data_IF_206000847990
#
_entry.id   IF_206000847990
#
_cell.length_a   1.000
_cell.length_b   1.000
_cell.length_c   1.000
_cell.angle_alpha   90.00
_cell.angle_beta   90.00
_cell.angle_gamma   90.00
#
_symmetry.space_group_name_H-M   'P 1'
#
loop_
_entity.id
_entity.type
_entity.pdbx_description
1 polymer ?
#
# COMPACT_ATOMS: atom_id res chain seq x y z
N UNK A 1 32.84 -29.60 26.52
CA UNK A 1 31.83 -28.38 26.67
C UNK A 1 31.67 -27.98 24.90
N UNK A 2 30.98 -28.27 24.38
CA UNK A 2 30.32 -27.85 23.06
C UNK A 2 29.59 -26.43 22.82
N UNK A 3 29.86 -25.79 22.17
CA UNK A 3 29.85 -24.29 21.93
C UNK A 3 29.08 -24.24 20.71
N UNK A 4 27.70 -23.87 20.97
CA UNK A 4 26.50 -23.95 20.07
C UNK A 4 26.92 -22.12 19.32
N UNK A 5 27.85 -22.25 17.94
CA UNK A 5 27.25 -21.15 17.19
C UNK A 5 26.36 -21.13 16.69
N UNK A 6 25.36 -20.11 16.98
CA UNK A 6 23.79 -19.90 16.85
C UNK A 6 24.18 -18.97 15.27
N UNK A 7 23.72 -19.20 14.21
CA UNK A 7 23.63 -18.17 13.23
C UNK A 7 23.03 -17.32 12.75
N UNK A 8 23.44 -16.06 13.33
CA UNK A 8 22.71 -14.90 12.89
C UNK A 8 23.00 -14.51 11.29
N UNK A 9 21.23 -14.00 11.04
CA UNK A 9 21.11 -14.16 10.14
C UNK A 9 21.66 -12.61 9.53
N UNK A 10 23.49 -12.66 9.15
CA UNK A 10 24.23 -12.23 8.93
C UNK A 10 24.38 -11.91 6.52
N UNK A 11 23.00 -11.46 6.13
CA UNK A 11 23.69 -11.30 5.02
C UNK A 11 23.25 -9.75 3.82
N UNK A 12 23.32 -9.00 5.09
CA UNK A 12 23.52 -7.45 4.60
C UNK A 12 24.77 -6.92 5.29
N UNK A 13 25.53 -7.48 6.25
CA UNK A 13 26.78 -6.82 7.02
C UNK A 13 27.92 -6.06 5.43
N UNK A 14 27.96 -7.03 4.66
CA UNK A 14 29.03 -6.66 3.89
C UNK A 14 28.75 -5.49 3.01
N UNK A 15 27.62 -5.22 3.19
CA UNK A 15 27.19 -4.09 1.79
C UNK A 15 27.29 -3.22 2.80
N UNK A 16 27.60 -2.80 3.69
CA UNK A 16 27.33 -1.64 4.50
C UNK A 16 28.98 -1.69 5.12
N UNK A 17 29.79 -2.35 5.15
CA UNK A 17 31.50 -2.82 5.56
C UNK A 17 31.75 -2.00 4.56
N UNK A 18 31.80 -1.97 3.13
CA UNK A 18 32.25 -1.49 1.98
C UNK A 18 32.31 0.10 2.31
N UNK A 19 31.07 0.48 2.73
CA UNK A 19 30.53 1.99 2.39
C UNK A 19 31.02 2.56 3.55
N UNK A 20 30.90 1.46 4.39
CA UNK A 20 32.17 2.49 5.88
C UNK A 20 33.15 3.05 5.64
N UNK A 21 34.27 1.87 4.78
CA UNK A 21 35.50 2.09 4.29
C UNK A 21 35.29 3.35 3.56
N UNK A 22 34.50 3.48 2.16
CA UNK A 22 34.38 4.23 1.98
C UNK A 22 34.17 5.77 2.16
N UNK A 23 33.47 5.85 3.46
CA UNK A 23 32.89 7.01 4.02
C UNK A 23 34.66 7.61 4.67
N UNK A 24 34.99 6.48 5.26
CA UNK A 24 35.89 6.90 6.10
C UNK A 24 37.31 7.46 5.15
N UNK A 25 37.56 6.51 4.39
CA UNK A 25 38.47 7.31 3.00
C UNK A 25 38.31 8.49 2.33
N UNK A 26 36.96 8.89 2.24
CA UNK A 26 36.43 10.08 1.95
C UNK A 26 36.19 11.36 2.80
N UNK A 27 36.74 11.14 4.42
CA UNK A 27 36.14 11.83 5.48
C UNK A 27 34.83 12.35 5.48
N UNK A 28 33.85 11.25 4.94
CA UNK A 28 32.24 11.39 5.38
C UNK A 28 31.97 10.85 6.09
N UNK A 29 31.04 11.56 6.44
CA UNK A 29 30.01 10.51 7.60
C UNK A 29 29.05 9.04 6.32
N UNK A 30 28.75 8.10 7.21
CA UNK A 30 28.53 7.11 6.61
C UNK A 30 26.89 7.42 6.25
N UNK A 31 25.98 8.16 6.58
CA UNK A 31 24.79 9.09 6.17
C UNK A 31 24.64 9.52 4.65
N UNK A 32 25.99 10.18 4.40
CA UNK A 32 26.11 11.22 3.55
C UNK A 32 26.50 9.82 2.52
N UNK A 33 27.23 8.69 2.56
CA UNK A 33 27.08 7.95 0.97
C UNK A 33 26.06 7.00 0.97
N UNK A 34 24.81 7.32 2.21
CA UNK A 34 23.54 6.44 2.36
C UNK A 34 23.15 7.58 1.27
N UNK A 35 22.31 8.99 1.30
CA UNK A 35 21.82 9.83 0.71
C UNK A 35 22.91 9.72 -0.47
N UNK A 36 23.81 9.73 -0.87
CA UNK A 36 24.10 10.02 -2.55
C UNK A 36 23.66 8.54 -3.25
N UNK A 37 24.11 7.40 -2.48
CA UNK A 37 23.32 6.56 -3.03
C UNK A 37 22.00 6.52 -3.59
N UNK A 38 21.27 7.06 -2.41
CA UNK A 38 19.72 6.99 -2.75
C UNK A 38 19.37 7.99 -3.75
N UNK A 39 20.22 8.92 -4.21
CA UNK A 39 20.19 10.05 -4.85
C UNK A 39 20.10 9.65 -6.08
N UNK A 40 21.48 8.88 -6.47
CA UNK A 40 21.62 8.40 -7.72
C UNK A 40 20.89 6.63 -7.85
N UNK A 41 20.37 6.96 -7.32
CA UNK A 41 19.39 4.91 -7.56
C UNK A 41 19.62 4.02 -7.38
N UNK A 42 20.85 4.12 -6.40
CA UNK A 42 21.15 2.96 -6.08
C UNK A 42 20.72 1.98 -4.85
N UNK A 43 20.50 3.05 -3.59
CA UNK A 43 19.40 2.29 -2.95
C UNK A 43 17.98 2.05 -3.65
N UNK A 44 17.65 1.59 -3.96
CA UNK A 44 16.27 1.15 -4.30
C UNK A 44 15.07 1.03 -3.62
N UNK A 45 14.62 2.01 -3.20
CA UNK A 45 13.68 1.76 -1.79
C UNK A 45 13.06 0.49 -2.30
N UNK A 46 12.91 -0.53 -1.13
CA UNK A 46 12.57 -2.01 -1.43
C UNK A 46 10.84 -1.39 -0.91
N UNK A 47 10.61 -1.27 -2.25
CA UNK A 47 8.81 -1.14 -1.88
C UNK A 47 7.99 -2.76 -2.23
N UNK A 48 8.04 -3.23 -1.54
CA UNK A 48 7.35 -4.51 -1.12
C UNK A 48 6.10 -4.85 -2.00
N UNK A 49 5.15 -3.13 -2.40
CA UNK A 49 4.81 -3.65 -3.65
C UNK A 49 4.68 -2.66 -4.40
N UNK A 50 4.82 -3.02 -5.77
CA UNK A 50 4.54 -2.39 -6.78
C UNK A 50 3.54 -1.33 -6.67
N UNK A 51 3.35 -0.26 -8.10
CA UNK A 51 2.33 0.75 -7.74
C UNK A 51 0.57 0.11 -8.39
N UNK A 52 0.77 -0.64 -9.27
CA UNK A 52 -0.26 -1.21 -9.87
C UNK A 52 -1.29 -2.31 -8.79
N UNK A 53 0.11 -2.87 -8.16
CA UNK A 53 -0.24 -3.72 -6.98
C UNK A 53 -1.13 -2.56 -5.60
N UNK A 54 -0.37 -1.51 -5.43
CA UNK A 54 -1.00 -0.85 -4.45
C UNK A 54 -2.09 -0.68 -4.76
N UNK A 55 -2.45 0.20 -6.12
CA UNK A 55 -4.08 0.70 -6.54
C UNK A 55 -5.06 -0.35 -6.56
N UNK A 56 -4.69 -1.80 -6.91
CA UNK A 56 -5.41 -2.71 -6.84
C UNK A 56 -5.98 -3.32 -5.44
N UNK A 57 -5.14 -3.56 -4.50
CA UNK A 57 -5.28 -3.35 -3.09
C UNK A 57 -6.21 -2.32 -2.41
N UNK A 58 -6.10 -0.77 -3.17
CA UNK A 58 -6.94 0.01 -2.63
C UNK A 58 -8.34 0.22 -2.72
N UNK A 59 -8.37 -0.07 -3.93
CA UNK A 59 -9.45 -0.41 -4.50
C UNK A 59 -11.00 -1.77 -4.08
N UNK A 60 -10.17 -2.65 -3.58
CA UNK A 60 -10.48 -3.76 -2.90
C UNK A 60 -10.63 -3.15 -1.28
N UNK A 61 -9.50 -2.32 -1.26
CA UNK A 61 -10.49 -1.99 0.23
C UNK A 61 -11.28 -0.87 0.49
N UNK A 62 -11.96 0.15 -0.56
CA UNK A 62 -12.72 1.14 -0.67
C UNK A 62 -13.97 0.05 -1.26
N UNK A 63 -14.20 -1.17 -1.95
CA UNK A 63 -15.28 -1.43 -1.92
C UNK A 63 -15.59 -2.36 -0.90
N UNK A 64 -14.82 -3.48 0.22
CA UNK A 64 -15.10 -3.89 1.64
C UNK A 64 -15.41 -3.10 2.37
N UNK A 65 -14.91 -1.63 2.13
CA UNK A 65 -16.07 -0.41 3.11
C UNK A 65 -17.07 0.11 2.79
N UNK A 66 -17.22 -0.23 1.52
CA UNK A 66 -19.01 0.65 1.11
C UNK A 66 -19.87 -0.47 1.46
N UNK A 67 -19.35 -2.09 0.94
CA UNK A 67 -19.97 -3.03 1.57
C UNK A 67 -19.99 -3.48 3.28
N UNK A 68 -19.47 -2.84 3.50
CA UNK A 68 -19.61 -3.12 5.05
C UNK A 68 -18.94 -2.05 5.86
N UNK A 69 -19.81 -1.03 6.27
CA UNK A 69 -19.24 0.12 7.11
C UNK A 69 -18.30 0.11 8.34
N UNK A 70 -19.29 -0.93 8.92
CA UNK A 70 -18.68 -1.23 10.96
C UNK A 70 -17.62 -1.63 10.85
N UNK A 71 -16.72 -2.00 9.37
CA UNK A 71 -15.65 -3.42 9.53
C UNK A 71 -14.66 -2.52 9.78
N UNK A 72 -13.32 -2.68 10.65
CA UNK A 72 -12.63 -1.85 11.11
C UNK A 72 -11.47 -1.66 10.18
N UNK A 73 -10.52 -0.66 9.83
CA UNK A 73 -9.68 -0.33 9.01
C UNK A 73 -8.13 -1.84 9.22
N UNK A 74 -8.12 -2.11 10.87
CA UNK A 74 -7.39 -2.97 10.76
C UNK A 74 -7.76 -4.32 10.65
N UNK A 75 -8.80 -4.89 10.44
CA UNK A 75 -9.65 -6.09 10.03
C UNK A 75 -9.36 -5.87 9.14
N UNK A 76 -9.49 -5.33 7.89
CA UNK A 76 -9.69 -5.08 6.54
C UNK A 76 -8.16 -5.55 6.44
N UNK A 77 -7.07 -4.47 6.82
CA UNK A 77 -5.49 -4.66 6.51
C UNK A 77 -5.55 -6.31 6.81
N UNK A 78 -5.35 -6.33 8.01
CA UNK A 78 -4.48 -7.94 8.34
C UNK A 78 -5.20 -8.92 7.70
N UNK A 79 -6.98 -8.91 8.03
CA UNK A 79 -8.18 -10.31 7.45
C UNK A 79 -7.77 -10.79 6.05
N UNK A 80 -8.14 -9.08 5.61
CA UNK A 80 -8.91 -9.40 4.26
C UNK A 80 -7.51 -9.23 3.22
N UNK A 81 -6.46 -7.73 3.17
CA UNK A 81 -5.69 -7.87 2.26
C UNK A 81 -4.35 -8.85 2.79
N UNK A 82 -4.15 -8.84 3.61
CA UNK A 82 -2.94 -9.11 4.56
C UNK A 82 -1.47 -8.63 4.02
N UNK A 83 -2.03 -7.41 4.46
CA UNK A 83 -1.17 -6.26 4.48
C UNK A 83 -0.91 -5.38 6.16
N UNK A 84 0.02 -4.66 6.33
CA UNK A 84 0.68 -3.93 7.39
C UNK A 84 -0.74 -2.91 7.65
N UNK A 85 -1.03 -2.86 8.65
CA UNK A 85 -1.92 -1.60 9.49
C UNK A 85 -1.40 -0.34 8.68
N UNK A 86 -0.12 -0.08 9.18
CA UNK A 86 1.10 1.25 8.92
C UNK A 86 0.99 1.66 7.32
N UNK A 87 0.52 0.49 6.67
CA UNK A 87 1.01 0.28 4.86
C UNK A 87 -0.09 0.90 4.56
N UNK A 88 -1.63 0.37 5.09
CA UNK A 88 -2.64 0.58 5.03
C UNK A 88 -3.12 2.22 5.04
N UNK A 89 -2.68 2.58 6.50
CA UNK A 89 -2.66 4.35 6.56
C UNK A 89 -2.05 4.69 5.85
N UNK A 90 -0.65 4.88 5.33
CA UNK A 90 0.35 5.38 4.49
C UNK A 90 -0.55 5.38 3.30
N UNK A 91 -0.75 4.66 2.29
CA UNK A 91 -1.69 4.45 1.59
C UNK A 91 -2.86 5.34 1.21
N UNK A 92 -3.34 5.30 2.15
CA UNK A 92 -4.90 6.36 2.36
C UNK A 92 -4.81 7.30 2.17
N UNK A 93 -3.51 7.29 3.07
CA UNK A 93 -2.72 9.61 2.96
C UNK A 93 -2.18 9.98 1.28
N UNK A 94 -1.78 8.89 0.86
CA UNK A 94 -0.94 9.60 -0.36
C UNK A 94 -2.06 9.11 -1.32
N UNK A 95 -3.65 8.46 -1.57
CA UNK A 95 -4.26 8.51 -2.47
C UNK A 95 -4.95 9.64 -2.14
N UNK A 96 -5.41 10.02 -0.51
CA UNK A 96 -6.29 11.20 -0.41
C UNK A 96 -5.88 12.61 -1.24
N UNK A 97 -4.20 12.28 -1.11
CA UNK A 97 -3.49 13.98 -2.01
C UNK A 97 -3.26 13.43 -2.97
N UNK A 98 -3.70 12.46 -4.15
CA UNK A 98 -3.76 12.60 -5.23
C UNK A 98 -4.93 12.80 -5.99
N UNK A 99 -6.38 12.25 -4.69
CA UNK A 99 -7.57 12.87 -5.81
C UNK A 99 -7.70 14.25 -5.69
N UNK A 100 -6.93 15.02 -4.61
CA UNK A 100 -7.04 16.38 -4.19
C UNK A 100 -6.24 17.18 -4.91
N UNK A 101 -5.42 16.57 -6.04
CA UNK A 101 -4.80 17.22 -6.96
C UNK A 101 -5.71 17.39 -8.15
N UNK A 102 -5.89 18.98 -8.68
CA UNK A 102 -7.14 19.03 -9.05
C UNK A 102 -6.20 19.47 -10.88
N UNK A 103 -5.00 18.86 -10.98
CA UNK A 103 -4.61 18.96 -12.20
C UNK A 103 -4.31 17.27 -12.58
N UNK A 104 -4.30 16.45 -12.47
CA UNK A 104 -4.09 15.02 -12.87
C UNK A 104 -5.45 14.63 -13.98
N UNK A 105 -5.21 14.51 -15.20
CA UNK A 105 -6.24 14.72 -16.60
C UNK A 105 -6.36 13.08 -16.06
N UNK A 106 -6.26 11.90 -15.44
CA UNK A 106 -6.93 10.34 -15.44
C UNK A 106 -7.79 10.76 -14.31
N UNK A 107 -8.06 11.33 -13.71
CA UNK A 107 -9.44 11.83 -12.58
C UNK A 107 -10.57 11.27 -12.91
N UNK A 108 -11.08 10.34 -13.89
CA UNK A 108 -12.25 9.28 -14.35
C UNK A 108 -12.37 9.04 -13.56
N UNK A 109 -12.75 9.27 -12.16
CA UNK A 109 -13.51 7.82 -11.30
C UNK A 109 -15.13 8.53 -12.25
N UNK A 110 -15.67 7.06 -12.81
CA UNK A 110 -16.92 7.13 -13.36
C UNK A 110 -18.30 6.61 -12.24
N UNK A 111 -18.41 7.82 -11.39
CA UNK A 111 -19.72 7.49 -10.64
C UNK A 111 -20.94 7.33 -11.24
N UNK A 112 -20.77 5.54 -12.06
CA UNK A 112 -22.07 5.58 -13.00
C UNK A 112 -22.56 4.25 -12.49
N UNK A 113 -23.74 4.45 -12.28
CA UNK A 113 -24.51 3.05 -11.47
C UNK A 113 -24.48 2.57 -10.05
N UNK A 114 -25.18 3.78 -9.58
CA UNK A 114 -25.87 3.05 -8.11
C UNK A 114 -27.50 3.84 -8.16
N UNK A 115 -28.12 3.75 -9.14
CA UNK A 115 -30.01 4.16 -9.26
C UNK A 115 -30.49 3.62 -9.89
N UNK A 116 -30.31 1.96 -10.41
CA UNK A 116 -31.51 1.66 -10.95
C UNK A 116 -32.52 -0.10 -10.32
N UNK A 117 -32.66 0.10 -9.11
CA UNK A 117 -33.25 -0.96 -8.71
C UNK A 117 -33.94 -0.07 -7.41
N UNK A 118 -35.71 0.10 -7.74
CA UNK A 118 -36.82 0.46 -6.95
C UNK A 118 -38.01 0.92 -7.46
N UNK A 119 -38.80 0.10 -8.00
CA UNK A 119 -40.71 0.49 -8.06
C UNK A 119 -40.86 -0.32 -9.58
N UNK A 120 -41.63 -1.34 -9.29
CA UNK A 120 -42.78 -1.64 -10.19
C UNK A 120 -43.21 -2.84 -9.73
N UNK A 121 -43.36 -2.95 -8.45
CA UNK A 121 -44.57 -4.02 -7.49
C UNK A 121 -45.70 -2.78 -7.69
N UNK A 122 -46.86 -3.37 -8.48
CA UNK A 122 -48.49 -2.96 -8.31
C UNK A 122 -49.20 -3.84 -9.34
N UNK A 123 -49.47 -5.02 -9.13
CA UNK A 123 -51.06 -5.38 -9.18
C UNK A 123 -51.64 -5.93 -10.74
N UNK A 124 -51.63 -7.47 -10.90
CA UNK A 124 -53.20 -7.44 -11.50
C UNK A 124 -53.13 -8.90 -10.93
N UNK A 125 -53.56 -8.77 -9.84
CA UNK A 125 -54.61 -10.20 -9.39
C UNK A 125 -56.13 -9.74 -9.67
N UNK A 126 -56.53 -10.44 -11.01
CA UNK A 126 -57.84 -10.55 -11.15
C UNK A 126 -58.24 -11.99 -11.92
N UNK A 127 -58.29 -13.25 -10.54
CA UNK A 127 -59.65 -13.93 -10.72
C UNK A 127 -60.82 -13.34 -10.83
N UNK A 128 -61.82 -13.48 -11.25
CA UNK A 128 -63.20 -13.42 -11.22
C UNK A 128 -63.97 -14.10 -12.36
N UNK A 129 -64.05 -15.78 -11.76
CA UNK A 129 -65.85 -16.29 -11.72
C UNK A 129 -66.30 -16.80 -13.37
#
# INVERSE_FOLDING_TARGET
>A
MKAELKRDGFKNSHKHEIDEIVAKELGLSFGTICSWKSEFGQIKPQNKYAHSKQKELMNRYYQIKDQNPKISDEEIAKKMLKIGTSTLYRWKRQFKRQQFHPNSVDGHFVEENAAANVQEIEHSNSGSI
#
